data_IF_707814719156
#
_entry.id   IF_707814719156
#
_cell.length_a   1.000
_cell.length_b   1.000
_cell.length_c   1.000
_cell.angle_alpha   90.00
_cell.angle_beta   90.00
_cell.angle_gamma   90.00
#
_symmetry.space_group_name_H-M   'P 1'
#
loop_
_entity.id
_entity.type
_entity.pdbx_description
1 polymer ?
#
# COMPACT_ATOMS: atom_id res chain seq x y z
N UNK A 1 -9.04 25.79 32.97
CA UNK A 1 -8.66 26.01 32.02
C UNK A 1 -9.25 24.17 31.10
N UNK A 2 -9.73 24.55 30.37
CA UNK A 2 -9.67 23.18 29.71
C UNK A 2 -9.11 22.88 28.27
N UNK A 3 -8.04 22.47 28.23
CA UNK A 3 -6.68 22.77 26.86
C UNK A 3 -7.56 22.61 25.36
N UNK A 4 -6.32 23.44 24.60
CA UNK A 4 -7.14 23.93 23.64
C UNK A 4 -7.93 22.56 22.20
N UNK A 5 -7.69 21.25 22.55
CA UNK A 5 -7.62 20.14 21.72
C UNK A 5 -9.38 19.89 21.43
N UNK A 6 -10.19 20.53 21.80
CA UNK A 6 -11.31 20.50 21.76
C UNK A 6 -11.83 21.48 20.16
N UNK A 7 -11.22 20.98 19.32
CA UNK A 7 -10.97 21.18 17.76
C UNK A 7 -12.68 20.60 17.01
N UNK A 8 -13.55 21.33 17.09
CA UNK A 8 -15.25 20.73 16.88
C UNK A 8 -15.47 20.07 15.53
N UNK A 9 -14.33 18.68 15.93
CA UNK A 9 -14.81 17.32 15.06
C UNK A 9 -16.40 17.39 14.71
N UNK A 10 -16.35 17.40 13.02
CA UNK A 10 -18.01 17.33 12.63
C UNK A 10 -18.40 16.27 13.18
N UNK A 11 -19.75 16.18 13.60
CA UNK A 11 -21.25 14.92 13.63
C UNK A 11 -20.48 13.75 12.84
N UNK A 12 -20.12 13.96 11.66
CA UNK A 12 -19.85 13.28 10.43
C UNK A 12 -18.63 12.44 10.69
N UNK A 13 -17.37 13.50 10.89
CA UNK A 13 -16.05 13.15 11.15
C UNK A 13 -16.00 11.72 12.46
N UNK A 14 -16.54 12.52 13.73
CA UNK A 14 -16.66 11.55 15.00
C UNK A 14 -17.59 10.42 14.44
N UNK A 15 -18.50 10.24 13.53
CA UNK A 15 -19.06 9.11 13.13
C UNK A 15 -17.75 8.00 12.54
N UNK A 16 -17.57 8.51 11.94
CA UNK A 16 -16.67 7.85 10.82
C UNK A 16 -15.43 7.44 11.75
N UNK A 17 -14.55 8.04 12.74
CA UNK A 17 -14.02 7.78 13.51
C UNK A 17 -14.15 6.59 14.41
N UNK A 18 -15.41 6.99 14.79
CA UNK A 18 -16.32 5.61 15.54
C UNK A 18 -16.39 4.49 14.82
N UNK A 19 -17.07 4.33 13.55
CA UNK A 19 -17.35 3.35 12.65
C UNK A 19 -15.58 2.73 12.64
N UNK A 20 -14.58 3.18 12.17
CA UNK A 20 -13.19 2.20 12.04
C UNK A 20 -12.95 2.52 13.16
N UNK A 21 -13.09 2.74 14.60
CA UNK A 21 -12.27 2.28 15.81
C UNK A 21 -13.44 0.74 16.31
N UNK A 22 -14.35 0.90 15.89
CA UNK A 22 -15.33 -0.29 16.29
C UNK A 22 -14.63 -1.22 15.50
N UNK A 23 -14.67 -1.42 13.95
CA UNK A 23 -14.07 -2.36 13.11
C UNK A 23 -12.70 -3.00 13.84
N UNK A 24 -12.13 -2.01 13.89
CA UNK A 24 -10.57 -1.82 14.50
C UNK A 24 -10.94 -3.00 15.49
N UNK A 25 -11.36 -2.68 16.75
CA UNK A 25 -11.90 -3.46 18.04
C UNK A 25 -12.69 -5.27 17.47
N UNK A 26 -13.41 -5.31 16.26
CA UNK A 26 -14.29 -6.01 15.99
C UNK A 26 -13.01 -6.98 15.24
N UNK A 27 -11.97 -6.24 14.79
CA UNK A 27 -11.48 -7.37 13.99
C UNK A 27 -10.17 -7.79 14.66
N UNK A 28 -9.50 -7.26 15.38
CA UNK A 28 -8.57 -7.29 16.34
C UNK A 28 -8.86 -8.77 17.00
N UNK A 29 -10.82 -8.86 17.79
CA UNK A 29 -10.58 -9.66 18.90
C UNK A 29 -10.94 -11.05 17.55
N UNK A 30 -11.35 -11.22 16.50
CA UNK A 30 -12.47 -11.94 15.67
C UNK A 30 -10.70 -12.50 14.38
N UNK A 31 -9.87 -11.79 14.51
CA UNK A 31 -8.91 -12.66 14.09
C UNK A 31 -7.60 -12.59 14.63
N UNK A 32 -7.61 -12.02 15.85
CA UNK A 32 -6.47 -12.36 17.16
C UNK A 32 -5.10 -11.74 16.39
N UNK A 33 -5.48 -10.60 15.58
CA UNK A 33 -4.59 -9.68 15.05
C UNK A 33 -4.12 -8.03 15.50
N UNK A 34 -3.32 -7.07 15.74
CA UNK A 34 -2.86 -6.38 16.51
C UNK A 34 -3.24 -5.40 14.90
N UNK A 35 -4.07 -4.13 15.32
CA UNK A 35 -4.35 -3.29 14.12
C UNK A 35 -3.74 -1.96 14.33
N UNK A 36 -3.15 -1.37 13.62
CA UNK A 36 -2.69 0.22 14.14
C UNK A 36 -3.56 1.17 13.10
N UNK A 37 -4.32 2.17 13.83
CA UNK A 37 -4.07 3.54 12.58
C UNK A 37 -3.66 4.29 12.45
N UNK A 38 -3.18 4.97 11.43
CA UNK A 38 -2.21 6.14 11.30
C UNK A 38 -2.92 7.01 10.19
N UNK A 39 -3.44 8.35 10.91
CA UNK A 39 -4.11 9.40 10.17
C UNK A 39 -3.18 10.45 9.58
N UNK A 40 -3.89 10.60 8.57
CA UNK A 40 -3.21 11.96 7.58
C UNK A 40 -4.03 12.97 7.93
N UNK A 41 -3.52 14.12 8.30
CA UNK A 41 -4.01 15.61 8.61
C UNK A 41 -3.79 16.20 6.85
N UNK A 42 -3.36 15.90 6.01
CA UNK A 42 -3.62 16.01 4.85
C UNK A 42 -3.11 15.16 3.72
N UNK A 43 -3.82 14.81 2.61
CA UNK A 43 -3.45 13.38 1.17
C UNK A 43 -1.92 13.83 1.42
N UNK A 44 -1.10 12.94 1.32
CA UNK A 44 0.33 12.65 1.31
C UNK A 44 0.18 11.72 0.31
N UNK A 45 -0.62 11.33 -0.77
CA UNK A 45 -0.16 10.29 -2.31
C UNK A 45 -0.07 8.99 -1.70
N UNK A 46 0.66 8.45 -2.63
CA UNK A 46 0.62 6.92 -2.35
C UNK A 46 1.54 6.32 -1.60
N UNK A 47 2.63 7.37 -0.90
CA UNK A 47 4.04 6.79 -0.29
C UNK A 47 3.55 7.61 1.28
N UNK A 48 2.54 8.52 1.19
CA UNK A 48 2.49 9.36 2.72
C UNK A 48 1.94 8.83 3.39
N UNK A 49 1.34 7.57 3.61
CA UNK A 49 0.76 6.63 4.98
C UNK A 49 2.39 5.92 5.08
N UNK A 50 2.92 5.52 4.56
CA UNK A 50 4.45 4.61 4.69
C UNK A 50 4.94 5.42 5.23
N UNK A 51 5.38 7.24 5.01
CA UNK A 51 5.91 7.48 5.48
C UNK A 51 6.06 8.06 7.09
N UNK A 52 4.78 8.13 6.90
CA UNK A 52 4.12 8.64 8.63
C UNK A 52 3.78 7.41 9.14
N UNK A 53 3.69 6.40 8.97
CA UNK A 53 3.96 4.60 9.84
C UNK A 53 5.15 4.34 9.62
N UNK A 54 6.22 4.97 9.22
CA UNK A 54 7.65 5.03 9.03
C UNK A 54 7.95 3.74 10.59
N UNK A 55 7.89 5.23 11.83
CA UNK A 55 8.65 4.08 12.78
C UNK A 55 7.81 2.83 13.40
N UNK A 56 6.45 2.34 12.54
CA UNK A 56 5.68 1.32 13.33
C UNK A 56 6.05 0.16 12.24
N UNK A 57 6.59 0.41 11.08
CA UNK A 57 6.83 -0.32 9.94
C UNK A 57 8.42 -0.87 10.77
N UNK A 58 9.41 -0.11 11.04
CA UNK A 58 10.53 -0.07 11.56
C UNK A 58 11.00 -1.13 12.97
N UNK A 59 10.91 -2.11 12.57
CA UNK A 59 11.04 -3.38 13.83
C UNK A 59 12.63 -3.69 13.63
N UNK A 60 12.82 -4.33 14.91
CA UNK A 60 14.01 -4.94 14.50
C UNK A 60 14.37 -6.40 14.29
N UNK A 61 13.34 -6.62 13.31
CA UNK A 61 13.62 -8.24 12.78
C UNK A 61 13.73 -7.59 11.31
N UNK A 62 14.05 -6.69 10.75
CA UNK A 62 14.21 -6.53 9.41
C UNK A 62 13.40 -7.02 8.18
N UNK A 63 12.35 -7.71 8.58
CA UNK A 63 11.66 -8.16 7.64
C UNK A 63 10.74 -7.40 6.81
N UNK A 64 10.90 -8.12 5.38
CA UNK A 64 10.19 -7.55 4.31
C UNK A 64 8.75 -7.17 4.81
N UNK A 65 8.01 -6.04 4.84
CA UNK A 65 6.41 -6.11 4.40
C UNK A 65 5.25 -5.67 3.52
N UNK A 66 4.58 -5.79 3.74
CA UNK A 66 3.51 -5.95 2.71
C UNK A 66 2.61 -5.24 2.75
N UNK A 67 2.47 -4.22 1.70
CA UNK A 67 1.96 -2.73 1.13
C UNK A 67 0.46 -3.30 0.17
N UNK A 68 -0.82 -3.09 0.48
CA UNK A 68 -1.68 -3.33 -0.26
C UNK A 68 -2.77 -1.98 -0.56
N UNK A 69 -3.13 -1.82 -1.94
CA UNK A 69 -4.33 -0.21 -1.90
C UNK A 69 -5.13 -1.32 -1.50
N UNK A 70 -6.55 -0.45 -0.52
CA UNK A 70 -7.27 -0.99 -0.43
C UNK A 70 -8.34 -1.45 -1.09
N UNK A 71 -8.18 -0.74 -2.17
CA UNK A 71 -9.97 -0.85 -3.40
C UNK A 71 -9.03 -1.94 -3.96
N UNK A 72 -7.99 -2.67 -3.89
CA UNK A 72 -7.82 -4.02 -4.97
C UNK A 72 -8.16 -5.08 -4.59
N UNK A 73 -9.05 -5.66 -4.62
CA UNK A 73 -8.73 -7.31 -4.60
C UNK A 73 -8.74 -8.64 -5.18
N UNK A 74 -7.54 -9.34 -5.20
CA UNK A 74 -6.55 -10.34 -5.33
C UNK A 74 -6.32 -11.68 -4.89
N UNK A 75 -6.58 -12.70 -6.24
CA UNK A 75 -6.15 -14.12 -5.03
C UNK A 75 -4.27 -13.37 -4.79
N UNK A 76 -3.52 -13.32 -3.42
CA UNK A 76 -2.43 -13.17 -3.26
C UNK A 76 -1.88 -14.34 -3.05
N UNK A 77 -1.05 -14.65 -4.57
CA UNK A 77 -0.12 -15.76 -3.77
C UNK A 77 1.08 -15.79 -3.37
N UNK A 78 1.19 -15.22 -1.25
CA UNK A 78 1.80 -14.58 -0.94
C UNK A 78 3.30 -15.58 -0.72
N UNK A 79 3.38 -16.77 -0.64
CA UNK A 79 4.28 -17.72 -0.94
C UNK A 79 5.47 -17.46 -2.20
N UNK A 80 4.88 -17.15 -3.27
CA UNK A 80 5.53 -16.99 -4.64
C UNK A 80 6.11 -15.60 -4.42
N UNK A 81 5.22 -14.87 -4.17
CA UNK A 81 5.75 -13.44 -4.10
C UNK A 81 6.80 -12.95 -2.61
N UNK A 82 7.15 -13.90 -1.48
CA UNK A 82 7.98 -13.79 -1.12
C UNK A 82 9.20 -14.94 -1.42
N UNK A 83 9.12 -15.67 -1.70
CA UNK A 83 9.93 -16.39 -3.05
C UNK A 83 10.92 -15.89 -3.71
N UNK A 84 10.12 -15.23 -4.66
CA UNK A 84 10.52 -14.12 -5.70
C UNK A 84 11.30 -12.93 -4.95
N UNK A 85 10.97 -12.19 -3.54
CA UNK A 85 10.98 -11.24 -3.42
C UNK A 85 12.87 -11.62 -3.11
N UNK A 86 12.73 -12.88 -2.08
CA UNK A 86 14.13 -13.45 -1.16
C UNK A 86 15.02 -13.77 -2.60
N UNK A 87 14.93 -14.13 -3.45
CA UNK A 87 15.33 -14.63 -4.93
C UNK A 87 15.90 -13.38 -5.19
N UNK A 88 15.50 -12.45 -5.68
CA UNK A 88 16.33 -11.22 -6.38
C UNK A 88 16.77 -10.19 -5.42
N UNK A 89 16.54 -9.73 -4.34
CA UNK A 89 17.62 -9.63 -3.13
C UNK A 89 17.50 -7.78 -3.58
N UNK A 90 16.14 -7.03 -3.66
CA UNK A 90 15.63 -5.79 -4.31
C UNK A 90 15.39 -5.21 -2.74
N UNK A 91 15.42 -3.96 -2.67
CA UNK A 91 14.48 -3.68 -1.47
C UNK A 91 12.76 -3.33 -2.03
N UNK A 92 12.22 -3.31 -3.02
CA UNK A 92 10.91 -3.75 -3.40
C UNK A 92 10.45 -4.39 -4.44
N UNK A 93 9.39 -5.41 -4.50
CA UNK A 93 8.89 -6.04 -5.45
C UNK A 93 7.61 -5.52 -5.66
N UNK A 94 7.11 -5.04 -7.20
CA UNK A 94 6.06 -4.66 -7.28
C UNK A 94 5.70 -6.16 -7.96
N UNK A 95 3.62 -6.07 -7.69
CA UNK A 95 2.93 -7.21 -8.67
C UNK A 95 2.68 -6.76 -10.44
N UNK A 96 2.73 -6.76 -10.95
CA UNK A 96 2.19 -6.90 -12.33
C UNK A 96 1.35 -7.66 -12.57
N UNK A 97 -0.36 -6.69 -12.50
CA UNK A 97 -1.27 -8.32 -13.09
C UNK A 97 -1.70 -7.33 -15.01
N UNK A 98 -1.85 -8.56 -15.87
CA UNK A 98 -2.39 -8.00 -17.24
C UNK A 98 -3.75 -6.81 -17.16
N UNK A 99 -3.43 -6.19 -17.74
CA UNK A 99 -4.79 -5.14 -18.23
C UNK A 99 -5.78 -5.69 -18.44
N UNK A 100 -7.30 -5.35 -18.66
CA UNK A 100 -8.24 -5.76 -19.42
C UNK A 100 -9.03 -4.60 -20.01
N UNK A 101 -8.35 -3.25 -19.29
CA UNK A 101 -9.06 -2.34 -20.11
C UNK A 101 -9.06 -2.01 -21.70
N UNK A 102 -10.37 -0.95 -21.88
CA UNK A 102 -10.01 -0.69 -23.49
C UNK A 102 -8.82 -0.12 -23.67
N UNK A 103 -8.54 -0.20 -25.07
CA UNK A 103 -7.06 0.35 -25.35
C UNK A 103 -6.73 2.04 -25.24
N UNK A 104 -5.63 1.99 -24.15
CA UNK A 104 -5.54 3.89 -24.08
C UNK A 104 -5.26 4.59 -24.95
N UNK A 105 -5.47 5.87 -25.24
CA UNK A 105 -5.15 6.51 -26.47
C UNK A 105 -3.76 6.63 -27.06
N UNK A 106 -3.00 6.04 -25.86
CA UNK A 106 -1.50 5.94 -26.00
C UNK A 106 -0.78 4.38 -25.64
N UNK A 107 -1.08 3.20 -26.75
CA UNK A 107 -0.52 1.99 -25.95
C UNK A 107 0.40 1.92 -25.75
N UNK A 108 1.05 1.84 -24.15
CA UNK A 108 2.22 2.09 -23.23
C UNK A 108 2.25 -0.25 -22.86
N UNK A 109 1.11 -0.77 -23.36
CA UNK A 109 1.43 -1.81 -22.80
C UNK A 109 0.24 -2.60 -22.25
N UNK A 110 0.40 -4.28 -22.24
CA UNK A 110 -1.34 -4.72 -21.49
C UNK A 110 -0.96 -5.52 -19.78
N UNK A 111 -0.05 -4.45 -19.31
CA UNK A 111 1.15 -4.97 -17.96
C UNK A 111 0.29 -3.31 -17.21
N UNK A 112 -0.44 -3.91 -15.99
CA UNK A 112 -0.75 -2.67 -15.31
C UNK A 112 -0.07 -3.28 -13.53
N UNK A 113 0.39 -2.15 -13.04
CA UNK A 113 0.49 -2.10 -11.19
C UNK A 113 -0.38 -2.38 -10.22
N UNK A 114 -0.31 -3.65 -9.96
CA UNK A 114 -1.70 -4.47 -8.91
C UNK A 114 -1.83 -3.83 -7.58
N UNK A 115 -1.46 -2.67 -7.11
CA UNK A 115 -1.14 -2.69 -6.33
C UNK A 115 -0.40 -2.99 -4.81
N UNK A 116 0.27 -3.67 -5.01
CA UNK A 116 0.46 -5.01 -4.39
C UNK A 116 2.08 -4.96 -3.99
N UNK A 117 2.45 -4.64 -3.22
CA UNK A 117 3.92 -4.19 -2.86
C UNK A 117 4.32 -5.33 -2.26
N UNK A 118 5.81 -6.17 -1.97
CA UNK A 118 6.42 -6.53 -0.74
C UNK A 118 7.80 -5.85 -0.39
N UNK A 119 7.50 -5.03 0.45
CA UNK A 119 8.93 -4.16 0.74
C UNK A 119 10.01 -4.68 2.02
N UNK A 120 11.56 -4.24 1.45
CA UNK A 120 12.34 -4.17 2.95
C UNK A 120 12.52 -2.55 3.16
N UNK A 121 12.24 -3.03 4.47
CA UNK A 121 12.58 -1.61 5.44
C UNK A 121 13.27 -0.73 4.87
N UNK A 122 14.57 -0.98 4.36
CA UNK A 122 15.54 -0.24 4.09
C UNK A 122 14.93 0.73 2.86
N UNK A 123 14.21 0.65 2.01
CA UNK A 123 12.85 1.26 1.15
C UNK A 123 12.43 2.72 1.53
N UNK A 124 11.80 2.48 3.39
CA UNK A 124 11.84 3.84 3.97
C UNK A 124 12.46 4.40 3.97
N UNK A 125 13.95 4.45 3.42
CA UNK A 125 14.52 5.66 3.23
C UNK A 125 14.73 6.43 2.14
N UNK A 126 13.93 6.16 1.50
CA UNK A 126 13.81 6.76 -0.08
C UNK A 126 12.58 7.49 0.28
N UNK A 127 11.46 7.73 0.94
CA UNK A 127 10.35 8.12 1.42
C UNK A 127 10.86 9.37 2.14
N UNK A 128 10.08 10.03 1.24
CA UNK A 128 10.05 11.72 2.29
C UNK A 128 8.79 11.71 2.80
N UNK A 129 8.48 12.69 4.19
CA UNK A 129 7.08 12.94 4.87
C UNK A 129 6.81 14.03 4.05
N UNK A 130 6.02 14.10 2.78
CA UNK A 130 4.98 14.92 1.74
C UNK A 130 4.92 14.05 1.20
N UNK A 131 3.83 14.82 0.39
CA UNK A 131 2.77 14.77 -0.88
C UNK A 131 4.13 13.77 -1.95
N UNK A 132 4.04 12.86 -2.26
CA UNK A 132 4.82 11.75 -3.29
C UNK A 132 4.01 10.65 -3.30
N UNK A 133 3.75 10.42 -4.66
CA UNK A 133 3.65 8.84 -5.57
C UNK A 133 4.68 7.59 -5.81
N UNK A 134 3.96 6.48 -5.25
CA UNK A 134 5.18 5.85 -5.35
C UNK A 134 5.73 5.26 -6.51
N UNK A 135 5.15 5.69 -7.88
CA UNK A 135 5.15 4.91 -9.16
C UNK A 135 6.25 5.90 -9.62
N UNK A 136 6.25 7.43 -8.80
CA UNK A 136 6.72 8.84 -9.99
C UNK A 136 7.73 9.23 -9.65
N UNK A 137 8.44 8.47 -7.87
CA UNK A 137 9.22 9.31 -7.15
C UNK A 137 10.13 7.94 -6.88
N UNK A 138 9.32 7.34 -5.53
CA UNK A 138 10.03 6.32 -4.81
C UNK A 138 10.33 4.94 -6.06
N UNK A 139 9.87 4.70 -6.62
CA UNK A 139 10.07 3.50 -7.34
C UNK A 139 10.96 4.15 -8.74
N UNK A 140 10.58 4.93 -9.49
CA UNK A 140 12.01 5.75 -10.46
C UNK A 140 13.47 5.76 -9.67
N UNK A 141 13.23 6.10 -8.64
CA UNK A 141 14.71 6.26 -7.58
C UNK A 141 15.27 4.74 -7.53
N UNK A 142 14.45 3.59 -6.74
CA UNK A 142 14.56 2.27 -6.79
C UNK A 142 14.89 1.84 -7.57
N UNK A 143 14.18 1.69 -9.03
CA UNK A 143 14.30 1.43 -10.56
C UNK A 143 15.63 1.38 -10.23
N UNK A 144 16.48 2.77 -10.65
CA UNK A 144 17.61 3.70 -10.98
C UNK A 144 18.94 3.40 -10.71
N UNK A 145 18.56 2.55 -9.16
CA UNK A 145 19.82 1.89 -8.26
C UNK A 145 19.46 0.69 -8.30
N UNK A 146 18.43 -0.28 -9.58
CA UNK A 146 18.37 -1.55 -10.00
C UNK A 146 17.94 -2.72 -8.79
N UNK A 147 16.57 -2.14 -7.95
CA UNK A 147 16.53 -2.67 -6.51
C UNK A 147 14.99 -2.40 -6.55
N UNK A 148 14.47 -2.47 -7.87
CA UNK A 148 12.72 -2.54 -8.10
C UNK A 148 12.96 -3.65 -9.03
N UNK A 149 11.67 -4.98 -8.32
CA UNK A 149 11.46 -6.40 -9.12
C UNK A 149 10.35 -6.01 -9.43
N UNK A 150 9.85 -6.30 -10.75
CA UNK A 150 7.97 -6.71 -10.78
C UNK A 150 8.19 -7.86 -10.96
N UNK A 151 6.48 -8.66 -10.07
CA UNK A 151 6.50 -10.29 -10.38
C UNK A 151 5.21 -10.00 -11.11
N UNK A 152 5.05 -10.85 -12.37
CA UNK A 152 3.93 -11.10 -13.03
C UNK A 152 3.09 -11.67 -12.54
N UNK A 153 1.65 -11.00 -12.19
CA UNK A 153 0.64 -12.33 -11.70
C UNK A 153 0.20 -13.46 -12.46
N UNK A 154 0.19 -15.04 -12.14
CA UNK A 154 -0.35 -15.69 -12.78
C UNK A 154 -1.46 -15.34 -13.26
N UNK A 155 -2.45 -15.90 -13.95
CA UNK A 155 -3.09 -15.69 -15.16
C UNK A 155 -4.41 -16.50 -14.43
N UNK A 156 -4.18 -17.34 -13.19
CA UNK A 156 -5.74 -17.93 -13.03
C UNK A 156 -6.21 -17.21 -11.84
N UNK A 157 -5.31 -16.17 -11.37
CA UNK A 157 -6.26 -15.30 -10.35
C UNK A 157 -7.10 -14.38 -10.44
N UNK A 158 -8.28 -14.06 -9.40
CA UNK A 158 -8.98 -12.87 -10.18
C UNK A 158 -8.20 -11.18 -9.37
N UNK A 159 -7.95 -10.67 -10.31
CA UNK A 159 -7.34 -8.89 -10.00
C UNK A 159 -8.32 -7.86 -10.39
N UNK A 160 -8.79 -7.24 -9.86
CA UNK A 160 -9.77 -6.37 -10.02
C UNK A 160 -9.84 -5.13 -8.84
N UNK A 161 -9.97 -3.63 -9.53
CA UNK A 161 -10.22 -2.59 -8.86
C UNK A 161 -11.52 -2.60 -8.67
N UNK A 162 -11.75 -2.26 -7.04
CA UNK A 162 -13.69 -1.74 -6.75
C UNK A 162 -13.25 -0.02 -7.22
N UNK A 163 -14.32 0.13 -7.81
CA UNK A 163 -15.11 1.27 -8.08
C UNK A 163 -14.51 1.72 -9.46
N UNK A 164 -13.45 0.96 -10.28
CA UNK A 164 -13.02 0.52 -11.32
C UNK A 164 -14.24 0.50 -12.31
N UNK A 165 -14.45 1.43 -13.43
CA UNK A 165 -16.17 1.89 -14.42
C UNK A 165 -15.36 0.38 -15.26
N UNK A 166 -16.42 -0.20 -15.10
CA UNK A 166 -16.65 -1.85 -16.46
C UNK A 166 -17.67 -0.99 -17.32
N UNK A 167 -17.11 -0.30 -18.22
CA UNK A 167 -18.61 -0.28 -19.29
C UNK A 167 -19.33 -1.01 -19.43
#
# INVERSE_FOLDING_TARGET
MASPLETFISPWNFCILMAMLNFKNVSEAELGLKITLSEEAEPLDTTGPLALAKDLLLDASREPFLVLNAYITNDYPLKQIIDFHIEHDGEATELVSQSFQEIPQKFVGNRVNAGVYLMNPSVLNRIELTPTSMETKVFLNTVADRKLYAMFLPHEGFWMEIGGQRD
#
